data_IF_803149113835
#
_entry.id   IF_803149113835
#
_cell.length_a   1.000
_cell.length_b   1.000
_cell.length_c   1.000
_cell.angle_alpha   90.00
_cell.angle_beta   90.00
_cell.angle_gamma   90.00
#
_symmetry.space_group_name_H-M   'P 1'
#
loop_
_entity.id
_entity.type
_entity.pdbx_description
1 polymer ?
#
# COMPACT_ATOMS: atom_id res chain seq x y z
N UNK A 1 -12.53 -59.52 37.18
CA UNK A 1 -14.10 -59.35 36.48
C UNK A 1 -14.44 -58.32 35.00
N UNK A 2 -14.11 -59.04 34.34
CA UNK A 2 -14.13 -58.74 32.77
C UNK A 2 -15.49 -57.10 32.12
N UNK A 3 -15.61 -56.73 32.60
CA UNK A 3 -16.69 -56.02 32.05
C UNK A 3 -17.14 -55.71 30.37
N UNK A 4 -17.95 -56.60 30.13
CA UNK A 4 -18.55 -56.90 29.05
C UNK A 4 -18.59 -55.53 28.02
N UNK A 5 -17.36 -55.46 27.22
CA UNK A 5 -17.25 -54.20 26.33
C UNK A 5 -18.40 -53.90 25.47
N UNK A 6 -18.95 -54.86 25.48
CA UNK A 6 -20.57 -54.61 24.74
C UNK A 6 -21.53 -53.64 25.04
N UNK A 7 -21.71 -54.04 26.52
CA UNK A 7 -22.50 -52.45 27.34
C UNK A 7 -22.07 -51.41 27.12
N UNK A 8 -20.56 -51.33 27.42
CA UNK A 8 -19.96 -49.96 26.93
C UNK A 8 -20.02 -49.28 26.24
N UNK A 9 -20.19 -50.16 24.91
CA UNK A 9 -20.13 -49.42 23.32
C UNK A 9 -21.84 -48.93 23.65
N UNK A 10 -22.88 -50.09 23.95
CA UNK A 10 -24.49 -49.36 24.02
C UNK A 10 -24.73 -47.79 24.63
N UNK A 11 -23.90 -48.15 25.93
CA UNK A 11 -23.50 -46.76 26.83
C UNK A 11 -23.35 -45.59 25.83
N UNK A 12 -22.39 -45.38 25.31
CA UNK A 12 -21.99 -44.71 24.43
C UNK A 12 -22.36 -43.70 23.47
N UNK A 13 -24.08 -44.82 22.96
CA UNK A 13 -24.83 -44.10 21.77
C UNK A 13 -25.83 -43.94 22.30
N UNK A 14 -26.14 -43.85 23.45
CA UNK A 14 -27.00 -43.40 24.37
C UNK A 14 -26.52 -41.95 24.90
N UNK A 15 -25.66 -41.87 25.27
CA UNK A 15 -25.59 -40.79 25.96
C UNK A 15 -24.09 -39.46 24.72
N UNK A 16 -24.39 -40.42 23.46
CA UNK A 16 -24.06 -39.38 22.53
C UNK A 16 -25.10 -38.40 22.10
N UNK A 17 -25.57 -37.17 22.60
CA UNK A 17 -26.52 -36.35 22.21
C UNK A 17 -26.20 -35.88 20.93
N UNK A 18 -26.49 -36.24 19.42
CA UNK A 18 -26.33 -35.98 18.09
C UNK A 18 -27.34 -35.18 17.58
N UNK A 19 -27.66 -34.00 17.64
CA UNK A 19 -28.83 -33.19 16.97
C UNK A 19 -29.05 -33.70 15.42
N UNK A 20 -29.82 -34.64 15.43
CA UNK A 20 -30.21 -34.70 14.03
C UNK A 20 -31.24 -33.78 13.25
N UNK A 21 -31.04 -32.92 13.18
CA UNK A 21 -31.55 -31.30 12.73
C UNK A 21 -30.70 -30.87 11.40
N UNK A 22 -31.52 -30.72 10.76
CA UNK A 22 -31.92 -29.21 9.55
C UNK A 22 -31.72 -30.08 8.05
N UNK A 23 -31.18 -29.03 7.12
CA UNK A 23 -31.74 -30.04 5.83
C UNK A 23 -30.47 -31.09 4.94
N UNK A 24 -31.84 -31.64 4.08
CA UNK A 24 -30.88 -33.14 3.37
C UNK A 24 -31.37 -34.30 3.84
N UNK A 25 -30.95 -35.23 3.57
CA UNK A 25 -31.12 -36.67 3.75
C UNK A 25 -30.35 -37.36 4.90
N UNK A 26 -31.17 -38.64 5.54
CA UNK A 26 -31.05 -38.58 7.11
C UNK A 26 -29.53 -39.28 7.19
N UNK A 27 -28.98 -39.74 6.01
CA UNK A 27 -27.57 -40.24 6.00
C UNK A 27 -26.69 -38.65 6.20
N UNK A 28 -26.88 -37.02 5.38
CA UNK A 28 -26.24 -36.14 4.99
C UNK A 28 -26.29 -35.54 6.47
N UNK A 29 -27.67 -35.90 7.50
CA UNK A 29 -27.88 -34.80 8.69
C UNK A 29 -27.44 -35.58 9.82
N UNK A 30 -26.55 -37.13 9.47
CA UNK A 30 -26.04 -38.28 10.24
C UNK A 30 -24.12 -37.76 10.23
N UNK A 31 -24.20 -37.33 9.29
CA UNK A 31 -22.81 -37.45 8.67
C UNK A 31 -22.03 -35.74 9.35
N UNK A 32 -22.84 -34.98 9.24
CA UNK A 32 -22.70 -33.29 9.83
C UNK A 32 -22.53 -33.44 11.60
N UNK A 33 -23.65 -34.46 11.90
CA UNK A 33 -23.70 -34.72 13.14
C UNK A 33 -22.46 -35.48 13.77
N UNK A 34 -22.03 -36.23 13.86
CA UNK A 34 -20.68 -37.02 14.04
C UNK A 34 -19.47 -35.86 13.73
N UNK A 35 -19.76 -35.34 12.48
CA UNK A 35 -18.10 -34.38 12.16
C UNK A 35 -18.04 -33.17 13.17
N UNK A 36 -19.84 -32.56 13.61
CA UNK A 36 -19.58 -31.74 14.55
C UNK A 36 -19.19 -32.27 15.82
N UNK A 37 -20.04 -33.51 16.42
CA UNK A 37 -19.47 -33.85 17.27
C UNK A 37 -17.78 -34.11 17.48
N UNK A 38 -16.98 -34.57 16.69
CA UNK A 38 -15.84 -34.79 16.69
C UNK A 38 -15.09 -33.16 17.09
N UNK A 39 -15.88 -32.53 16.12
CA UNK A 39 -15.02 -30.81 15.88
C UNK A 39 -14.92 -29.99 17.07
N UNK A 40 -16.33 -30.29 18.10
CA UNK A 40 -16.42 -29.73 19.29
C UNK A 40 -15.65 -30.29 20.47
N UNK A 41 -15.24 -31.36 20.29
CA UNK A 41 -14.70 -32.48 21.17
C UNK A 41 -15.43 -32.79 22.17
N UNK A 42 -16.46 -33.62 21.86
CA UNK A 42 -17.62 -34.06 22.34
C UNK A 42 -16.97 -35.94 21.91
N UNK A 43 -16.87 -35.73 21.03
CA UNK A 43 -16.09 -36.77 20.59
C UNK A 43 -14.99 -37.02 20.43
N UNK A 44 -13.99 -37.41 21.32
CA UNK A 44 -12.53 -37.20 21.25
C UNK A 44 -11.56 -37.77 20.67
N UNK A 45 -10.28 -37.71 20.15
CA UNK A 45 -9.48 -38.43 19.40
C UNK A 45 -9.55 -40.23 19.79
N UNK A 46 -9.17 -41.29 19.35
CA UNK A 46 -9.29 -42.47 19.70
C UNK A 46 -11.01 -42.75 20.35
N UNK A 47 -11.78 -42.33 20.20
CA UNK A 47 -13.01 -42.41 21.10
C UNK A 47 -13.80 -43.65 19.96
N UNK A 48 -13.97 -44.69 20.87
CA UNK A 48 -14.86 -45.82 19.72
C UNK A 48 -15.99 -45.35 19.76
N UNK A 49 -16.30 -45.84 18.33
CA UNK A 49 -17.95 -45.65 18.35
C UNK A 49 -18.53 -47.01 18.38
N UNK A 50 -19.97 -46.94 18.69
CA UNK A 50 -21.03 -47.89 18.81
C UNK A 50 -20.57 -48.68 17.40
N UNK A 51 -21.31 -50.10 17.19
CA UNK A 51 -21.25 -50.37 16.36
C UNK A 51 -22.12 -50.30 15.35
N UNK A 52 -21.93 -49.81 13.88
CA UNK A 52 -23.30 -49.69 12.86
C UNK A 52 -24.77 -49.59 12.95
N UNK A 53 -24.70 -51.14 13.43
CA UNK A 53 -26.37 -51.88 13.82
C UNK A 53 -26.84 -51.57 15.46
N UNK A 54 -25.96 -50.89 16.07
CA UNK A 54 -26.35 -50.46 17.57
C UNK A 54 -27.28 -48.99 17.49
N UNK A 55 -25.82 -48.62 17.03
CA UNK A 55 -26.33 -47.21 15.99
C UNK A 55 -27.50 -46.72 15.63
N UNK A 56 -27.28 -47.64 14.69
CA UNK A 56 -28.95 -47.58 14.03
C UNK A 56 -29.96 -47.62 13.87
N UNK A 57 -29.99 -48.58 15.55
CA UNK A 57 -31.47 -48.81 16.55
C UNK A 57 -31.42 -48.02 17.74
N UNK A 58 -30.47 -47.17 17.64
CA UNK A 58 -30.70 -46.52 18.59
C UNK A 58 -30.82 -44.83 18.23
N UNK A 59 -30.54 -44.73 17.28
CA UNK A 59 -31.19 -43.30 16.43
C UNK A 59 -32.33 -43.47 15.39
N UNK A 60 -32.90 -44.56 15.35
CA UNK A 60 -34.30 -45.14 14.20
C UNK A 60 -33.85 -45.20 12.78
N UNK A 61 -32.66 -45.57 12.50
CA UNK A 61 -31.86 -45.23 11.07
C UNK A 61 -32.37 -46.29 10.27
N UNK A 62 -31.54 -46.68 9.16
CA UNK A 62 -31.19 -47.81 8.58
C UNK A 62 -30.19 -48.24 8.59
N UNK A 63 -29.58 -49.56 8.66
CA UNK A 63 -28.31 -49.89 9.44
C UNK A 63 -26.96 -49.31 8.21
N UNK A 64 -28.14 -49.27 6.15
CA UNK A 64 -26.83 -49.49 5.60
C UNK A 64 -27.02 -47.49 5.43
N UNK A 65 -28.06 -46.96 6.37
CA UNK A 65 -27.75 -45.29 6.62
C UNK A 65 -26.29 -44.88 7.23
N UNK A 66 -26.36 -45.90 8.76
CA UNK A 66 -25.23 -45.22 9.17
C UNK A 66 -24.25 -46.37 8.59
N UNK A 67 -23.80 -46.86 8.35
CA UNK A 67 -22.76 -47.69 7.58
C UNK A 67 -22.26 -47.11 6.78
N UNK A 68 -23.11 -46.11 5.40
CA UNK A 68 -22.76 -45.80 4.66
C UNK A 68 -21.93 -44.14 5.30
N UNK A 69 -22.54 -43.54 6.10
CA UNK A 69 -22.03 -42.39 7.17
C UNK A 69 -20.69 -42.65 7.71
N UNK A 70 -20.30 -44.11 8.37
CA UNK A 70 -18.90 -44.22 8.69
C UNK A 70 -17.77 -44.39 7.66
N UNK A 71 -18.36 -45.26 6.26
CA UNK A 71 -17.64 -45.51 5.35
C UNK A 71 -17.32 -44.04 4.96
N UNK A 72 -17.80 -43.05 4.91
CA UNK A 72 -18.07 -41.52 4.38
C UNK A 72 -16.86 -41.34 5.19
N UNK A 73 -17.61 -41.09 6.62
CA UNK A 73 -16.51 -40.36 7.52
C UNK A 73 -14.53 -41.13 7.72
N UNK A 74 -14.87 -42.38 7.35
CA UNK A 74 -13.64 -42.77 7.20
C UNK A 74 -12.50 -42.97 5.99
N UNK A 75 -13.59 -42.06 5.03
CA UNK A 75 -13.15 -41.69 3.56
C UNK A 75 -12.32 -40.44 3.65
N UNK A 76 -13.66 -39.50 4.57
CA UNK A 76 -12.70 -38.41 4.72
C UNK A 76 -11.61 -38.25 6.11
N UNK A 77 -11.23 -39.80 6.26
CA UNK A 77 -10.12 -39.31 7.78
C UNK A 77 -10.51 -39.01 8.93
N UNK A 78 -12.08 -38.77 9.33
CA UNK A 78 -12.43 -38.47 10.61
C UNK A 78 -12.21 -39.69 11.51
N UNK A 79 -12.88 -40.80 10.50
CA UNK A 79 -12.86 -41.86 11.62
C UNK A 79 -11.74 -42.86 11.03
N UNK A 80 -11.34 -44.04 11.62
CA UNK A 80 -10.38 -45.19 11.31
C UNK A 80 -11.17 -46.06 11.70
N UNK A 81 -11.36 -47.13 10.58
CA UNK A 81 -11.99 -48.63 10.79
C UNK A 81 -11.26 -49.55 10.56
N UNK A 82 -10.81 -50.73 11.63
CA UNK A 82 -10.20 -51.78 12.08
C UNK A 82 -10.97 -53.12 12.36
N UNK A 83 -10.80 -54.13 11.38
CA UNK A 83 -11.27 -55.63 11.27
C UNK A 83 -10.80 -55.83 12.61
N UNK A 84 -12.10 -56.24 13.28
CA UNK A 84 -12.07 -56.95 14.35
C UNK A 84 -12.32 -55.98 15.81
N UNK A 85 -11.55 -54.64 15.44
CA UNK A 85 -11.23 -53.68 16.50
C UNK A 85 -12.46 -52.49 16.55
N UNK A 86 -13.57 -52.56 15.46
CA UNK A 86 -14.82 -51.43 15.27
C UNK A 86 -14.18 -50.25 14.80
N UNK A 87 -15.23 -49.39 14.58
CA UNK A 87 -14.30 -47.92 14.17
C UNK A 87 -14.61 -47.14 15.34
N UNK A 88 -13.26 -45.88 15.38
CA UNK A 88 -12.83 -45.38 16.17
C UNK A 88 -12.71 -43.69 15.44
N UNK A 89 -12.79 -42.78 16.23
CA UNK A 89 -12.75 -41.60 15.75
C UNK A 89 -10.81 -41.54 15.48
N UNK A 90 -10.35 -40.48 14.71
CA UNK A 90 -8.95 -40.30 13.89
C UNK A 90 -8.61 -39.62 15.14
N UNK A 91 -7.13 -39.97 15.26
CA UNK A 91 -5.89 -39.28 15.85
C UNK A 91 -5.93 -37.72 15.26
N UNK A 92 -5.76 -37.78 13.84
CA UNK A 92 -5.62 -36.51 13.26
C UNK A 92 -6.73 -35.86 13.46
N UNK A 93 -8.24 -35.86 13.97
CA UNK A 93 -9.11 -35.26 14.29
C UNK A 93 -9.55 -34.35 15.30
N UNK A 94 -8.61 -34.27 15.95
CA UNK A 94 -8.12 -33.25 16.66
C UNK A 94 -9.13 -31.88 16.43
N UNK A 95 -9.89 -31.48 17.44
CA UNK A 95 -10.65 -30.35 17.85
C UNK A 95 -10.13 -29.00 17.61
N UNK A 96 -10.30 -27.86 15.95
CA UNK A 96 -9.21 -27.06 16.34
C UNK A 96 -8.95 -25.93 17.56
N UNK A 97 -7.59 -25.75 17.89
CA UNK A 97 -7.17 -25.48 19.42
C UNK A 97 -8.09 -23.72 19.02
N UNK A 98 -8.79 -24.16 20.33
CA UNK A 98 -9.39 -22.45 19.93
C UNK A 98 -8.84 -21.48 19.99
N UNK A 99 -9.01 -20.99 18.19
CA UNK A 99 -8.41 -19.78 18.05
C UNK A 99 -8.51 -18.56 18.98
N UNK A 100 -7.14 -18.34 19.94
CA UNK A 100 -7.36 -16.81 20.57
C UNK A 100 -8.07 -15.79 19.97
N UNK A 101 -9.61 -15.97 19.92
CA UNK A 101 -9.77 -14.77 19.38
C UNK A 101 -8.78 -12.83 20.24
N UNK A 102 -8.61 -12.32 18.93
CA UNK A 102 -7.29 -11.40 20.06
C UNK A 102 -8.33 -10.77 20.62
N UNK A 103 -7.95 -10.59 21.71
CA UNK A 103 -7.99 -9.48 22.24
C UNK A 103 -8.68 -8.49 21.63
N UNK A 104 -9.68 -8.14 21.36
CA UNK A 104 -9.81 -6.55 20.74
C UNK A 104 -9.36 -5.27 20.89
N UNK A 105 -8.05 -5.17 19.82
CA UNK A 105 -6.68 -4.34 20.28
C UNK A 105 -7.45 -3.40 20.97
N UNK A 106 -6.77 -3.16 21.84
CA UNK A 106 -7.33 -1.80 22.46
C UNK A 106 -7.76 -0.89 21.22
N UNK A 107 -9.02 0.00 21.64
CA UNK A 107 -8.94 1.03 20.97
C UNK A 107 -8.46 2.04 20.55
N UNK A 108 -7.87 2.04 18.99
CA UNK A 108 -7.13 2.66 18.71
C UNK A 108 -7.36 4.31 18.89
N UNK A 109 -6.32 5.08 19.30
CA UNK A 109 -6.58 6.56 19.78
C UNK A 109 -7.58 7.04 18.89
N UNK A 110 -8.30 7.68 19.87
CA UNK A 110 -9.88 8.69 18.86
C UNK A 110 -9.11 8.87 17.81
N UNK A 111 -9.77 8.79 16.44
CA UNK A 111 -9.62 9.49 14.80
C UNK A 111 -9.91 10.58 15.28
N UNK A 112 -9.06 11.44 14.73
CA UNK A 112 -8.84 12.75 14.89
C UNK A 112 -10.14 13.47 14.16
N UNK A 113 -10.47 14.87 14.77
CA UNK A 113 -11.79 15.59 13.85
C UNK A 113 -11.78 15.85 12.88
N UNK A 114 -10.06 16.73 13.08
CA UNK A 114 -9.93 17.31 11.80
C UNK A 114 -8.23 16.19 11.32
N UNK A 115 -8.21 16.21 10.07
CA UNK A 115 -6.92 15.40 9.47
C UNK A 115 -6.03 16.38 8.24
N UNK A 116 -4.73 16.99 8.73
CA UNK A 116 -4.09 17.47 7.82
C UNK A 116 -2.99 17.13 7.61
N UNK A 117 -3.13 15.66 7.82
CA UNK A 117 -1.38 15.15 7.23
C UNK A 117 -0.99 14.80 6.20
N UNK A 118 0.31 14.93 5.63
CA UNK A 118 0.39 15.23 4.21
C UNK A 118 -0.26 14.09 3.25
N UNK A 119 -0.08 13.93 2.08
CA UNK A 119 0.34 12.63 1.54
C UNK A 119 -1.34 11.79 0.75
N UNK A 120 -2.32 12.29 1.32
CA UNK A 120 -3.34 12.11 0.32
C UNK A 120 -3.98 12.76 -0.08
N UNK A 121 -4.93 12.59 -1.42
CA UNK A 121 -5.93 12.87 -2.03
C UNK A 121 -7.28 12.91 -1.33
N UNK A 122 -7.70 13.72 -1.49
CA UNK A 122 -9.19 13.84 -0.71
C UNK A 122 -10.33 12.66 -1.50
N UNK A 123 -10.95 11.73 -0.54
CA UNK A 123 -11.36 10.48 -0.99
C UNK A 123 -12.41 10.77 -2.10
N UNK A 124 -13.25 11.85 -1.42
CA UNK A 124 -14.81 12.34 -2.03
C UNK A 124 -14.04 12.89 -3.76
N UNK A 125 -12.97 13.44 -4.19
CA UNK A 125 -12.87 13.87 -5.29
C UNK A 125 -12.38 13.06 -6.10
N UNK A 126 -12.21 11.69 -5.58
CA UNK A 126 -12.09 10.74 -7.06
C UNK A 126 -13.04 10.16 -7.90
N UNK A 127 -12.60 10.79 -9.06
CA UNK A 127 -13.39 10.83 -10.21
C UNK A 127 -14.36 9.27 -10.91
N UNK A 128 -15.59 9.09 -9.70
CA UNK A 128 -15.63 7.52 -9.93
C UNK A 128 -16.44 7.67 -11.24
N UNK A 129 -17.64 8.51 -11.58
CA UNK A 129 -18.10 8.70 -12.94
C UNK A 129 -17.51 8.49 -14.29
N UNK A 130 -16.60 9.27 -14.25
CA UNK A 130 -15.28 8.64 -15.17
C UNK A 130 -14.52 7.81 -15.38
N UNK A 131 -13.96 7.55 -14.15
CA UNK A 131 -13.11 5.87 -14.16
C UNK A 131 -14.05 5.30 -14.76
N UNK A 132 -15.47 4.74 -14.17
CA UNK A 132 -16.07 3.76 -14.25
C UNK A 132 -16.80 3.62 -15.76
N UNK A 133 -16.72 4.92 -16.44
CA UNK A 133 -17.04 4.96 -17.92
C UNK A 133 -16.15 4.66 -18.62
N UNK A 134 -14.34 4.99 -18.18
CA UNK A 134 -13.43 4.57 -18.71
C UNK A 134 -13.18 2.81 -18.62
N UNK A 135 -13.44 1.95 -17.40
CA UNK A 135 -13.66 1.01 -17.03
C UNK A 135 -14.15 -0.19 -18.02
N UNK A 136 -15.80 1.13 -18.13
CA UNK A 136 -16.66 -0.03 -18.84
C UNK A 136 -15.70 0.26 -20.96
N UNK A 137 -15.57 1.35 -21.06
CA UNK A 137 -15.09 1.36 -22.36
C UNK A 137 -13.97 0.28 -22.66
N UNK A 138 -12.80 0.28 -21.56
CA UNK A 138 -11.61 -0.08 -21.85
C UNK A 138 -12.24 -2.03 -21.39
N UNK A 139 -13.07 -2.81 -20.78
CA UNK A 139 -13.74 -3.99 -20.72
C UNK A 139 -14.20 -4.82 -21.94
N UNK A 140 -14.76 -3.58 -22.64
CA UNK A 140 -15.62 -3.69 -23.50
C UNK A 140 -14.83 -3.74 -25.06
N UNK A 141 -13.64 -3.67 -25.22
CA UNK A 141 -12.52 -3.87 -26.05
C UNK A 141 -11.77 -4.51 -26.06
N UNK A 142 -11.62 -4.79 -24.44
CA UNK A 142 -10.51 -5.51 -23.68
C UNK A 142 -10.36 -7.34 -25.00
N UNK A 143 -9.74 -7.65 -25.70
CA UNK A 143 -9.64 -9.28 -26.30
C UNK A 143 -9.35 -10.12 -25.26
N UNK A 144 -9.56 -10.90 -25.09
CA UNK A 144 -9.73 -11.86 -24.10
C UNK A 144 -8.37 -12.56 -23.81
N UNK A 145 -7.00 -12.24 -24.52
CA UNK A 145 -5.98 -12.84 -24.23
C UNK A 145 -5.47 -11.87 -22.88
N UNK A 146 -6.19 -10.65 -22.98
CA UNK A 146 -6.01 -9.56 -22.31
C UNK A 146 -6.40 -10.23 -20.47
N UNK A 147 -7.34 -11.12 -20.56
CA UNK A 147 -7.22 -11.86 -18.96
C UNK A 147 -6.49 -13.31 -19.13
N UNK A 148 -5.61 -13.49 -19.36
CA UNK A 148 -4.31 -14.19 -19.63
C UNK A 148 -3.12 -13.75 -18.50
N UNK A 149 -2.17 -14.55 -18.70
CA UNK A 149 -0.63 -14.10 -17.93
C UNK A 149 -0.55 -13.02 -18.18
N UNK A 150 -0.37 -12.35 -19.64
CA UNK A 150 0.18 -10.94 -19.96
C UNK A 150 1.83 -10.74 -19.76
N UNK A 151 2.08 -9.74 -20.08
CA UNK A 151 3.83 -9.50 -20.20
C UNK A 151 3.95 -9.18 -18.58
N UNK A 152 4.83 -9.24 -18.31
CA UNK A 152 5.33 -8.88 -16.86
C UNK A 152 5.90 -7.50 -16.73
N UNK A 153 5.69 -6.67 -17.70
CA UNK A 153 6.17 -5.42 -17.65
C UNK A 153 4.57 -4.55 -17.54
N UNK A 154 4.21 -5.14 -17.70
CA UNK A 154 2.54 -4.74 -17.47
C UNK A 154 1.76 -4.32 -19.11
N UNK A 155 0.11 -4.29 -19.12
CA UNK A 155 -0.27 -4.17 -20.12
C UNK A 155 -0.03 -3.02 -21.58
N UNK A 156 0.09 -3.54 -22.36
CA UNK A 156 1.19 -2.68 -23.82
C UNK A 156 -0.21 -1.51 -24.03
N UNK A 157 -0.87 -1.31 -23.54
CA UNK A 157 -1.76 -0.59 -23.68
C UNK A 157 -1.91 0.88 -22.79
N UNK A 158 -1.63 0.47 -21.58
CA UNK A 158 -1.19 1.79 -20.16
C UNK A 158 0.19 2.15 -20.77
N UNK A 159 1.71 1.11 -21.16
CA UNK A 159 2.73 1.33 -21.13
C UNK A 159 2.90 2.52 -22.42
N UNK A 160 2.37 2.40 -23.68
CA UNK A 160 1.94 3.40 -24.56
C UNK A 160 1.45 4.64 -24.03
N UNK A 161 -0.10 4.26 -23.35
CA UNK A 161 -0.62 6.47 -22.90
C UNK A 161 0.20 6.51 -21.97
N UNK A 162 0.96 5.44 -21.17
CA UNK A 162 1.95 6.16 -20.62
C UNK A 162 2.92 7.01 -21.04
N UNK A 163 3.94 6.53 -22.17
CA UNK A 163 5.19 7.10 -22.77
C UNK A 163 4.08 8.31 -23.28
N UNK A 164 3.05 8.09 -23.88
CA UNK A 164 2.73 9.51 -24.54
C UNK A 164 2.17 10.79 -23.43
N UNK A 165 1.56 10.40 -22.54
CA UNK A 165 1.31 11.22 -21.44
C UNK A 165 2.92 11.77 -20.80
N UNK A 166 3.55 10.79 -20.24
CA UNK A 166 5.22 11.84 -19.85
C UNK A 166 5.94 12.26 -20.56
N UNK A 167 5.80 12.14 -22.31
CA UNK A 167 6.42 12.69 -22.83
C UNK A 167 5.87 14.35 -22.97
N UNK A 168 4.70 14.10 -22.80
CA UNK A 168 3.98 15.42 -23.32
C UNK A 168 3.79 15.94 -21.90
N UNK A 169 3.64 15.94 -20.51
CA UNK A 169 3.25 16.48 -19.24
C UNK A 169 4.55 16.49 -18.99
N UNK A 170 5.47 15.73 -18.61
CA UNK A 170 6.76 15.99 -17.88
C UNK A 170 8.01 15.63 -18.27
N UNK A 171 8.16 15.73 -19.95
CA UNK A 171 8.97 15.61 -20.99
C UNK A 171 9.95 14.58 -20.39
N UNK A 172 9.61 13.43 -20.02
CA UNK A 172 10.16 12.07 -19.71
C UNK A 172 10.43 11.63 -21.28
N UNK A 173 11.60 10.71 -21.89
CA UNK A 173 12.06 10.06 -22.96
C UNK A 173 12.02 8.97 -23.05
N UNK A 174 10.71 7.94 -23.53
CA UNK A 174 10.98 6.76 -23.53
C UNK A 174 9.82 6.62 -24.47
N UNK A 175 10.15 5.13 -24.43
CA UNK A 175 9.03 4.32 -25.46
C UNK A 175 8.41 3.14 -24.66
N UNK A 176 7.31 2.63 -24.64
CA UNK A 176 6.15 1.51 -23.97
C UNK A 176 7.52 0.52 -23.32
N UNK A 177 8.45 0.02 -23.85
CA UNK A 177 9.28 -1.67 -23.63
C UNK A 177 9.72 -1.06 -22.47
N UNK A 178 10.31 0.55 -22.28
CA UNK A 178 10.92 0.44 -21.31
C UNK A 178 10.44 0.75 -19.90
N UNK A 179 8.57 0.99 -19.77
CA UNK A 179 8.15 1.15 -18.48
C UNK A 179 8.18 -0.07 -18.35
N UNK A 180 7.89 0.15 -16.77
CA UNK A 180 7.36 -1.24 -16.16
C UNK A 180 6.43 -0.63 -15.10
N UNK A 181 4.94 -1.21 -15.21
CA UNK A 181 4.04 -1.30 -14.22
C UNK A 181 4.45 -1.73 -13.05
N UNK A 182 3.89 -1.18 -11.67
CA UNK A 182 4.00 -1.94 -10.28
C UNK A 182 3.06 -1.48 -9.51
N UNK A 183 2.81 -1.21 -8.42
CA UNK A 183 1.57 -1.24 -7.60
C UNK A 183 1.95 0.13 -6.39
N UNK A 184 2.87 1.21 -7.16
CA UNK A 184 3.04 2.19 -6.30
C UNK A 184 4.98 2.26 -5.98
N UNK A 185 5.24 3.36 -5.63
CA UNK A 185 6.66 3.80 -5.08
C UNK A 185 7.83 2.64 -4.45
N UNK A 186 6.84 2.10 -3.44
CA UNK A 186 7.39 1.33 -2.19
C UNK A 186 7.21 -0.03 -3.43
N UNK A 187 6.90 -0.16 -3.80
CA UNK A 187 7.09 -1.82 -4.70
C UNK A 187 7.95 -1.50 -5.56
N UNK A 188 7.96 -0.21 -6.74
CA UNK A 188 9.24 0.21 -7.26
C UNK A 188 10.58 -0.15 -6.76
N UNK A 189 10.56 0.46 -5.28
CA UNK A 189 11.80 0.55 -4.52
C UNK A 189 12.43 -0.98 -4.24
N UNK A 190 11.27 -1.88 -3.64
CA UNK A 190 11.66 -3.08 -3.14
C UNK A 190 11.82 -4.30 -4.57
N UNK A 191 11.70 -3.34 -5.89
CA UNK A 191 11.99 -4.39 -7.07
C UNK A 191 13.65 -4.17 -7.45
N UNK A 192 13.49 -2.64 -7.59
CA UNK A 192 15.20 -2.24 -7.90
C UNK A 192 15.79 -2.57 -7.10
N UNK A 193 15.74 -2.32 -5.02
CA UNK A 193 16.60 -3.47 -4.53
C UNK A 193 16.76 -4.49 -4.01
N UNK A 194 15.32 -4.99 -4.55
CA UNK A 194 15.49 -6.34 -3.91
C UNK A 194 16.67 -7.59 -4.98
N UNK A 195 17.54 -7.17 -5.42
CA UNK A 195 18.50 -7.95 -6.26
C UNK A 195 19.18 -7.27 -7.37
N UNK A 196 18.31 -6.32 -8.02
CA UNK A 196 19.36 -5.33 -9.26
C UNK A 196 20.17 -4.32 -8.93
N UNK A 197 19.70 -3.19 -7.78
CA UNK A 197 20.76 -2.12 -7.45
C UNK A 197 21.17 -2.74 -5.94
N UNK A 198 22.41 -2.46 -5.43
CA UNK A 198 23.47 -2.89 -4.33
C UNK A 198 23.96 -1.48 -3.88
N UNK A 199 24.51 -1.70 -2.91
CA UNK A 199 25.52 -0.55 -2.08
C UNK A 199 24.35 0.24 -1.45
N UNK A 200 25.50 1.65 -0.76
CA UNK A 200 25.22 2.83 -0.39
C UNK A 200 24.09 3.37 -1.17
N UNK A 201 23.15 4.16 -0.66
CA UNK A 201 21.68 4.78 -1.42
C UNK A 201 21.48 5.90 -0.91
N UNK A 202 22.19 6.83 -1.89
CA UNK A 202 21.99 8.64 -1.17
C UNK A 202 20.87 8.98 -1.47
N UNK A 203 20.10 9.54 0.07
CA UNK A 203 18.66 10.29 0.01
C UNK A 203 18.82 11.12 0.72
N UNK A 204 17.91 12.17 0.04
CA UNK A 204 17.33 13.86 1.41
C UNK A 204 17.54 13.86 2.29
N UNK A 205 18.41 14.65 2.82
CA UNK A 205 18.11 14.46 4.58
C UNK A 205 17.25 15.13 5.39
N UNK A 206 15.64 15.36 4.23
CA UNK A 206 14.53 14.73 5.05
C UNK A 206 13.52 13.64 3.57
N UNK A 207 12.59 13.17 4.34
CA UNK A 207 11.82 12.29 3.25
C UNK A 207 10.94 11.67 4.23
N UNK A 208 10.55 10.30 3.76
CA UNK A 208 9.71 9.47 4.52
C UNK A 208 10.33 8.54 4.89
N UNK A 209 10.00 8.10 6.72
CA UNK A 209 10.72 6.98 7.15
C UNK A 209 10.01 5.76 6.81
N UNK A 210 9.26 5.77 6.51
CA UNK A 210 8.49 4.46 5.52
C UNK A 210 9.82 3.79 4.72
N UNK A 211 9.53 4.96 3.78
CA UNK A 211 10.79 4.24 2.43
C UNK A 211 12.24 4.15 3.33
N UNK A 212 12.81 4.73 4.27
CA UNK A 212 13.98 4.17 5.08
C UNK A 212 14.08 3.02 5.66
N UNK A 213 12.92 2.37 6.29
CA UNK A 213 12.55 1.64 6.82
C UNK A 213 12.64 0.27 5.73
N UNK A 214 11.81 0.77 4.90
CA UNK A 214 11.60 -0.82 3.58
C UNK A 214 13.03 -0.86 2.87
N UNK A 215 14.21 0.21 2.93
CA UNK A 215 15.60 0.18 2.32
C UNK A 215 16.48 -0.68 3.78
N UNK A 216 16.05 -0.15 4.76
CA UNK A 216 16.49 -0.87 5.83
C UNK A 216 16.35 -2.50 5.93
N UNK A 217 15.16 -2.74 5.73
CA UNK A 217 14.68 -4.12 5.78
C UNK A 217 15.57 -5.17 4.57
N UNK A 218 15.79 -4.41 3.54
CA UNK A 218 16.73 -5.16 2.43
C UNK A 218 17.78 -4.63 2.23
N UNK A 219 18.46 -4.10 3.37
CA UNK A 219 20.33 -4.13 4.02
C UNK A 219 20.45 -3.19 3.51
N UNK A 220 19.86 -1.93 2.92
CA UNK A 220 20.48 -0.94 1.99
C UNK A 220 20.80 0.12 2.93
N UNK A 221 21.82 0.45 3.54
CA UNK A 221 22.25 1.39 4.07
C UNK A 221 22.17 3.22 3.51
N UNK A 222 20.92 3.80 3.84
CA UNK A 222 20.82 4.98 3.68
C UNK A 222 21.88 6.14 3.65
N UNK A 223 22.54 7.14 2.94
CA UNK A 223 23.56 8.14 3.04
C UNK A 223 22.69 10.10 2.99
N UNK A 224 22.13 10.51 3.77
CA UNK A 224 21.65 11.31 3.69
C UNK A 224 22.79 12.50 3.06
N UNK A 225 21.87 13.23 2.00
CA UNK A 225 22.11 14.57 1.39
C UNK A 225 21.58 15.64 2.12
N UNK A 226 22.12 16.54 2.08
CA UNK A 226 21.57 17.98 2.57
C UNK A 226 20.54 18.30 1.73
N UNK A 227 19.13 19.71 1.97
CA UNK A 227 18.18 19.92 1.05
C UNK A 227 18.46 21.48 1.91
N UNK A 228 18.25 22.09 0.82
CA UNK A 228 18.10 24.09 1.33
C UNK A 228 17.08 24.31 0.56
N UNK A 229 16.85 25.36 -0.23
CA UNK A 229 15.42 26.18 -0.59
C UNK A 229 15.79 25.65 -2.09
N UNK A 230 17.09 25.30 -2.51
CA UNK A 230 17.29 24.66 -3.50
C UNK A 230 17.35 23.31 -4.21
N UNK A 231 16.75 22.76 -3.17
CA UNK A 231 16.52 20.98 -3.15
C UNK A 231 17.98 20.29 -2.55
N UNK A 232 17.79 19.36 -2.99
CA UNK A 232 19.01 18.47 -2.49
C UNK A 232 20.37 19.28 -3.12
N UNK A 233 21.52 19.09 -1.84
CA UNK A 233 22.61 20.12 -2.33
C UNK A 233 23.19 18.43 -3.22
N UNK A 234 23.53 18.78 -4.61
CA UNK A 234 23.86 17.50 -5.13
C UNK A 234 25.66 17.97 -5.04
N UNK A 235 26.54 18.62 -4.85
CA UNK A 235 28.00 18.55 -4.58
C UNK A 235 28.29 17.66 -3.83
N UNK A 236 27.51 17.85 -2.72
CA UNK A 236 27.86 16.72 -1.55
C UNK A 236 27.62 15.14 -2.43
N UNK A 237 27.53 14.63 -3.01
CA UNK A 237 27.47 13.84 -3.44
C UNK A 237 28.91 13.08 -4.16
N UNK A 238 30.05 13.84 -4.62
CA UNK A 238 31.22 14.09 -4.66
C UNK A 238 31.78 13.31 -3.68
N UNK A 239 31.62 13.82 -2.53
CA UNK A 239 32.25 12.94 -1.11
C UNK A 239 31.77 11.88 -0.87
N UNK A 240 30.92 11.14 -1.43
CA UNK A 240 30.68 9.68 -0.82
C UNK A 240 30.95 8.76 -2.11
N UNK A 241 32.32 8.19 -1.89
CA UNK A 241 33.37 7.54 -3.02
C UNK A 241 32.12 6.06 -3.43
N UNK A 242 31.47 5.85 -2.04
CA UNK A 242 30.79 4.30 -2.71
C UNK A 242 29.56 4.30 -2.65
N UNK A 243 28.89 5.24 -2.89
CA UNK A 243 27.70 5.30 -3.55
C UNK A 243 27.64 5.48 -4.86
N UNK A 244 26.73 4.98 -5.62
CA UNK A 244 26.53 4.70 -7.04
C UNK A 244 24.64 4.71 -7.20
N UNK A 245 24.02 5.15 -6.46
CA UNK A 245 22.88 5.45 -6.67
C UNK A 245 22.23 6.66 -5.60
N UNK A 246 21.41 7.70 -6.26
CA UNK A 246 20.54 8.77 -5.44
C UNK A 246 19.53 9.02 -5.41
N UNK A 247 18.36 9.20 -4.86
CA UNK A 247 16.94 8.95 -4.61
C UNK A 247 16.75 10.60 -4.55
N UNK A 248 16.21 11.46 -5.35
CA UNK A 248 15.47 12.64 -4.74
C UNK A 248 14.10 13.06 -5.45
N UNK A 249 13.66 13.71 -5.04
CA UNK A 249 12.40 14.47 -5.37
C UNK A 249 12.39 15.34 -6.40
N UNK A 250 12.72 15.85 -7.45
CA UNK A 250 13.37 16.53 -7.87
C UNK A 250 12.26 18.22 -8.16
N UNK A 251 10.93 17.45 -8.46
CA UNK A 251 10.30 18.27 -9.40
C UNK A 251 9.23 19.22 -7.67
N UNK A 252 9.16 18.37 -6.74
CA UNK A 252 8.82 19.01 -5.52
C UNK A 252 9.37 18.19 -4.22
N UNK A 253 10.83 18.62 -3.42
CA UNK A 253 11.31 18.04 -2.63
C UNK A 253 10.27 17.82 -1.11
N UNK A 254 10.25 16.46 -1.07
CA UNK A 254 9.48 16.26 0.05
C UNK A 254 10.35 15.95 1.49
N UNK A 255 9.51 16.95 2.64
CA UNK A 255 8.35 17.68 2.77
C UNK A 255 8.87 19.22 2.33
N UNK A 256 10.04 19.61 2.35
CA UNK A 256 10.38 21.01 2.21
C UNK A 256 9.50 21.72 1.56
N UNK A 257 9.28 21.46 0.04
CA UNK A 257 8.95 22.03 -0.71
C UNK A 257 9.57 22.94 -2.09
N UNK A 258 10.91 22.56 -1.73
CA UNK A 258 12.13 23.18 -3.07
C UNK A 258 11.79 22.01 -3.93
N UNK A 259 12.41 23.01 -5.26
CA UNK A 259 12.54 22.62 -6.82
C UNK A 259 13.67 22.13 -6.72
N UNK A 260 14.50 20.68 -6.98
CA UNK A 260 15.67 21.28 -7.74
C UNK A 260 16.15 22.02 -9.30
N UNK A 261 17.47 22.76 -8.64
CA UNK A 261 17.03 24.16 -9.24
C UNK A 261 17.90 23.30 -10.94
N UNK A 262 17.64 23.92 -12.11
CA UNK A 262 18.31 23.55 -13.28
C UNK A 262 20.02 22.81 -12.99
N UNK A 263 21.13 23.74 -12.17
CA UNK A 263 22.62 23.75 -12.07
C UNK A 263 22.72 22.36 -11.26
N UNK A 264 21.79 22.28 -10.14
CA UNK A 264 21.71 21.13 -9.38
C UNK A 264 21.58 19.67 -10.52
N UNK A 265 20.43 19.82 -11.15
CA UNK A 265 19.62 18.81 -11.96
C UNK A 265 20.85 18.59 -12.90
N UNK A 266 21.48 19.26 -13.75
CA UNK A 266 22.75 19.44 -14.44
C UNK A 266 24.20 18.19 -13.92
N UNK A 267 24.43 18.82 -12.78
CA UNK A 267 25.29 18.31 -11.45
C UNK A 267 25.02 16.93 -11.17
N UNK A 268 23.53 16.62 -10.82
CA UNK A 268 23.55 14.76 -10.27
C UNK A 268 23.51 14.30 -11.39
N UNK A 269 23.20 14.46 -13.28
CA UNK A 269 23.14 13.82 -14.02
C UNK A 269 24.78 13.30 -14.28
N UNK A 270 25.24 15.02 -14.24
CA UNK A 270 27.23 14.68 -15.13
C UNK A 270 27.56 13.68 -13.37
N UNK A 271 27.18 14.05 -12.78
CA UNK A 271 28.16 13.03 -11.33
C UNK A 271 27.33 11.55 -11.43
N UNK A 272 26.25 10.80 -11.99
CA UNK A 272 25.69 9.86 -12.49
C UNK A 272 26.49 8.79 -13.85
N UNK A 273 26.49 10.17 -14.86
CA UNK A 273 27.74 9.86 -16.01
C UNK A 273 28.96 9.10 -15.54
N UNK A 274 29.56 10.62 -14.77
CA UNK A 274 31.33 10.17 -14.26
C UNK A 274 31.33 9.05 -13.18
N UNK A 275 30.26 8.78 -12.73
CA UNK A 275 30.42 7.71 -11.49
C UNK A 275 30.13 6.27 -12.07
N UNK A 276 29.47 6.13 -13.44
CA UNK A 276 28.66 4.79 -13.52
C UNK A 276 27.58 4.53 -12.46
N UNK A 277 27.18 6.16 -11.75
CA UNK A 277 25.81 5.75 -11.05
C UNK A 277 24.45 5.92 -11.68
N UNK A 278 23.35 5.96 -11.01
CA UNK A 278 21.95 6.12 -11.31
C UNK A 278 21.62 7.06 -10.23
N UNK A 279 20.69 8.04 -10.57
CA UNK A 279 19.19 8.99 -10.19
C UNK A 279 18.22 7.87 -10.06
N UNK A 280 17.37 7.68 -8.99
CA UNK A 280 16.11 7.53 -9.00
C UNK A 280 15.19 8.88 -9.20
N UNK A 281 14.03 8.94 -9.30
CA UNK A 281 13.98 10.19 -9.61
C UNK A 281 12.13 9.90 -9.03
N UNK A 282 11.78 10.06 -8.01
CA UNK A 282 10.48 10.12 -7.19
C UNK A 282 9.35 11.29 -7.63
N UNK A 283 8.83 11.00 -8.57
CA UNK A 283 7.81 12.10 -9.31
C UNK A 283 6.09 11.72 -8.61
N UNK A 284 6.12 12.15 -7.47
CA UNK A 284 4.74 11.51 -6.62
C UNK A 284 3.30 12.78 -6.70
N UNK A 285 4.27 14.19 -6.82
CA UNK A 285 2.94 15.26 -7.42
C UNK A 285 3.41 16.16 -8.49
N UNK A 286 4.63 16.00 -9.61
CA UNK A 286 4.90 16.55 -10.25
C UNK A 286 4.08 17.21 -11.20
N UNK A 287 2.92 16.55 -11.50
CA UNK A 287 1.19 17.39 -11.79
C UNK A 287 1.26 18.20 -11.22
N UNK A 288 0.97 18.49 -10.10
CA UNK A 288 0.60 19.76 -8.92
C UNK A 288 1.21 20.93 -8.89
N UNK A 289 1.67 21.77 -9.69
CA UNK A 289 2.74 23.16 -10.03
C UNK A 289 1.85 23.83 -10.38
N UNK A 290 1.26 25.14 -9.38
CA UNK A 290 0.41 26.00 -9.48
C UNK A 290 1.11 27.63 -10.15
N UNK A 291 2.29 27.57 -10.07
CA UNK A 291 3.39 29.00 -10.65
C UNK A 291 3.12 28.85 -11.58
N UNK A 292 2.30 27.85 -12.72
CA UNK A 292 2.33 28.10 -14.19
C UNK A 292 3.69 27.53 -15.03
N UNK A 293 5.00 27.30 -14.37
CA UNK A 293 6.52 27.07 -14.86
C UNK A 293 6.24 25.41 -14.45
N UNK A 294 5.95 24.50 -15.81
CA UNK A 294 6.47 22.98 -16.13
C UNK A 294 8.23 22.63 -15.49
N UNK A 295 8.14 22.06 -14.37
CA UNK A 295 9.22 21.80 -14.72
C UNK A 295 9.69 20.15 -15.29
N UNK A 296 10.22 19.91 -16.06
CA UNK A 296 10.39 18.69 -16.71
C UNK A 296 11.37 17.65 -15.69
N UNK A 297 11.00 16.54 -16.33
CA UNK A 297 11.48 15.14 -15.08
C UNK A 297 12.80 15.16 -15.49
N UNK A 298 13.42 15.25 -14.37
CA UNK A 298 15.35 15.21 -14.78
C UNK A 298 15.72 13.65 -15.53
N UNK A 299 14.50 12.98 -15.90
CA UNK A 299 15.01 11.32 -16.56
C UNK A 299 14.67 12.09 -17.95
N UNK A 300 14.24 13.06 -18.46
CA UNK A 300 14.38 14.00 -19.83
C UNK A 300 15.75 14.38 -20.18
N UNK A 301 16.64 14.52 -19.09
CA UNK A 301 18.35 14.85 -19.76
C UNK A 301 19.17 13.39 -19.87
N UNK A 302 18.57 12.88 -19.25
CA UNK A 302 19.39 11.53 -19.45
C UNK A 302 18.77 9.94 -18.89
N UNK A 303 18.09 9.30 -20.22
CA UNK A 303 17.45 8.35 -19.91
C UNK A 303 17.60 7.06 -19.44
N UNK A 304 19.11 7.16 -19.76
CA UNK A 304 20.25 6.37 -19.14
C UNK A 304 20.85 6.02 -18.10
N UNK A 305 20.50 7.47 -17.52
CA UNK A 305 21.18 7.36 -15.96
C UNK A 305 19.94 7.38 -15.21
N UNK A 306 18.98 7.97 -15.47
CA UNK A 306 17.91 8.17 -14.70
C UNK A 306 16.72 7.26 -14.67
N UNK A 307 16.23 6.33 -13.59
CA UNK A 307 15.22 5.46 -13.27
C UNK A 307 13.98 6.60 -12.94
N UNK A 308 12.68 6.87 -13.92
CA UNK A 308 11.87 7.67 -13.20
C UNK A 308 10.52 7.18 -12.58
N UNK A 309 10.19 7.16 -11.89
CA UNK A 309 9.07 6.36 -10.91
C UNK A 309 7.71 7.15 -10.64
N UNK A 310 6.75 7.33 -11.16
CA UNK A 310 5.25 7.99 -11.54
C UNK A 310 4.43 6.99 -10.43
N UNK A 311 3.45 7.48 -10.36
CA UNK A 311 2.49 6.92 -9.68
C UNK A 311 1.08 7.46 -9.45
N UNK A 312 -0.33 6.89 -9.83
CA UNK A 312 -1.90 7.77 -9.37
C UNK A 312 -1.87 7.77 -8.05
N UNK A 313 -1.13 7.50 -6.92
CA UNK A 313 -1.63 7.41 -5.65
C UNK A 313 -2.10 9.24 -5.23
N UNK A 314 -1.31 9.84 -5.85
CA UNK A 314 -1.70 11.58 -5.11
C UNK A 314 -2.59 12.10 -6.00
N UNK A 315 -2.43 11.82 -7.58
CA UNK A 315 -3.38 12.25 -8.27
C UNK A 315 -5.12 11.72 -8.36
N UNK A 316 -5.01 10.85 -8.25
CA UNK A 316 -6.27 9.76 -8.64
C UNK A 316 -6.24 9.36 -6.48
N UNK A 317 -6.02 8.28 -6.29
CA UNK A 317 -6.08 7.81 -5.27
C UNK A 317 -5.03 6.61 -4.92
N UNK A 318 -4.22 6.73 -3.53
CA UNK A 318 -3.54 5.77 -3.15
C UNK A 318 -4.20 3.97 -3.22
N UNK A 319 -5.33 3.84 -3.45
CA UNK A 319 -6.39 2.53 -3.40
C UNK A 319 -6.36 1.72 -4.72
N UNK A 320 -5.96 2.83 -5.42
CA UNK A 320 -5.55 2.23 -6.91
C UNK A 320 -4.51 1.24 -7.33
N UNK A 321 -3.38 1.33 -6.02
CA UNK A 321 -2.68 0.72 -6.57
C UNK A 321 -1.83 0.74 -7.88
N UNK A 322 -1.76 1.90 -8.78
CA UNK A 322 -0.89 1.41 -10.16
C UNK A 322 0.48 2.79 -9.65
N UNK A 323 1.46 2.60 -10.31
CA UNK A 323 2.26 2.95 -10.37
C UNK A 323 3.13 2.41 -11.68
N UNK A 324 4.67 3.14 -11.71
CA UNK A 324 5.61 2.89 -13.29
C UNK A 324 6.98 3.08 -12.79
N UNK A 325 7.62 2.32 -13.58
CA UNK A 325 9.34 3.16 -13.68
C UNK A 325 9.33 3.22 -15.26
N UNK A 326 10.29 4.30 -15.26
CA UNK A 326 10.44 4.35 -16.44
C UNK A 326 12.19 4.07 -16.54
N UNK A 327 13.03 2.58 -16.94
CA UNK A 327 14.09 2.35 -16.86
C UNK A 327 14.75 2.80 -17.84
N UNK A 328 16.55 2.49 -18.02
CA UNK A 328 17.46 2.83 -18.24
C UNK A 328 17.49 1.09 -19.11
N UNK A 329 17.53 1.29 -20.38
CA UNK A 329 16.99 -0.19 -21.27
C UNK A 329 17.83 -1.22 -20.20
N UNK A 330 19.32 -0.93 -20.17
CA UNK A 330 20.05 -2.31 -19.68
C UNK A 330 19.69 -2.72 -18.27
N UNK A 331 18.46 -1.66 -17.49
CA UNK A 331 17.62 -2.23 -16.47
C UNK A 331 16.65 -3.31 -16.04
N UNK A 332 16.25 -2.93 -17.86
CA UNK A 332 14.36 -3.80 -18.25
C UNK A 332 14.73 -5.40 -17.81
N UNK A 333 15.35 -6.02 -18.09
CA UNK A 333 15.77 -7.06 -17.79
C UNK A 333 16.02 -8.10 -16.56
N UNK A 334 16.40 -7.41 -15.96
CA UNK A 334 17.02 -7.30 -14.00
C UNK A 334 16.13 -7.16 -13.58
N UNK A 335 15.66 -5.80 -13.84
CA UNK A 335 14.25 -5.93 -12.77
C UNK A 335 12.96 -6.53 -13.39
N UNK A 336 12.61 -7.23 -14.75
CA UNK A 336 11.54 -8.43 -15.00
C UNK A 336 11.87 -9.64 -13.90
N UNK A 337 13.47 -9.98 -14.15
CA UNK A 337 13.78 -11.18 -13.58
C UNK A 337 13.33 -11.13 -12.21
N UNK A 338 13.70 -10.16 -11.06
CA UNK A 338 13.43 -9.86 -10.25
C UNK A 338 11.74 -10.05 -9.75
N UNK A 339 11.03 -9.45 -10.99
CA UNK A 339 9.57 -9.14 -10.54
C UNK A 339 8.87 -10.11 -10.50
N UNK A 340 9.87 -11.43 -11.50
CA UNK A 340 8.98 -12.28 -11.76
C UNK A 340 7.79 -12.52 -12.62
N UNK A 341 7.74 -14.22 -13.31
CA UNK A 341 6.33 -14.38 -14.44
C UNK A 341 5.61 -13.69 -14.05
N UNK A 342 4.93 -13.64 -12.80
CA UNK A 342 3.53 -14.06 -12.24
C UNK A 342 3.39 -13.44 -10.46
N UNK A 343 4.36 -12.52 -10.38
CA UNK A 343 4.32 -11.99 -9.35
C UNK A 343 4.34 -10.25 -9.44
N UNK A 344 3.48 -9.75 -8.21
CA UNK A 344 3.75 -7.86 -8.12
C UNK A 344 3.03 -7.16 -9.11
N UNK A 345 1.95 -7.98 -9.43
CA UNK A 345 1.19 -7.81 -10.34
C UNK A 345 -0.02 -6.52 -10.01
N UNK A 346 -0.04 -5.04 -10.76
CA UNK A 346 -0.95 -4.08 -10.50
C UNK A 346 -1.97 -5.02 -11.32
N UNK A 347 -3.46 -5.13 -10.75
CA UNK A 347 -4.51 -5.31 -11.75
C UNK A 347 -4.93 -5.21 -13.07
N UNK A 348 -5.55 -6.42 -13.61
CA UNK A 348 -5.32 -5.87 -15.10
C UNK A 348 -6.05 -5.12 -15.71
N UNK A 349 -7.79 -4.80 -15.07
CA UNK A 349 -8.68 -4.02 -15.30
C UNK A 349 -8.61 -2.54 -14.99
N UNK A 350 -7.47 -2.04 -13.65
CA UNK A 350 -7.34 -1.19 -13.33
C UNK A 350 -5.95 -0.39 -14.28
N UNK A 351 -5.03 -1.50 -14.95
CA UNK A 351 -4.29 -0.84 -15.88
C UNK A 351 -5.08 -0.70 -17.37
N UNK A 352 -5.88 -0.89 -17.61
CA UNK A 352 -7.02 -1.25 -18.83
C UNK A 352 -7.72 0.14 -18.70
N UNK A 353 -8.20 0.42 -17.61
CA UNK A 353 -8.83 1.65 -17.30
C UNK A 353 -7.77 2.66 -17.30
N UNK A 354 -7.14 2.83 -16.57
CA UNK A 354 -6.35 3.93 -15.94
C UNK A 354 -5.50 4.30 -18.18
N UNK A 355 -5.48 3.28 -18.62
CA UNK A 355 -5.21 3.61 -19.98
C UNK A 355 -6.04 4.85 -20.87
N UNK A 356 -6.94 4.02 -20.72
CA UNK A 356 -8.54 4.78 -21.57
C UNK A 356 -8.43 5.95 -21.01
N UNK A 357 -8.31 5.87 -19.25
CA UNK A 357 -8.74 7.21 -18.85
C UNK A 357 -7.87 8.70 -18.66
N UNK A 358 -6.32 7.66 -19.36
CA UNK A 358 -5.48 8.99 -20.26
C UNK A 358 -5.77 9.17 -21.61
N UNK A 359 -5.86 8.11 -22.70
CA UNK A 359 -6.26 8.35 -23.92
C UNK A 359 -7.51 9.50 -24.35
N UNK A 360 -8.40 9.14 -23.56
CA UNK A 360 -9.75 9.89 -23.45
C UNK A 360 -9.46 11.29 -23.81
N UNK A 361 -8.18 11.81 -22.29
CA UNK A 361 -8.31 12.98 -21.79
C UNK A 361 -8.95 13.25 -20.63
N UNK A 362 -9.70 12.31 -20.02
CA UNK A 362 -10.07 11.93 -18.83
C UNK A 362 -9.41 12.32 -17.55
N UNK A 363 -8.02 11.85 -17.57
CA UNK A 363 -6.75 11.99 -16.55
C UNK A 363 -6.59 13.67 -16.90
N UNK A 364 -6.67 14.09 -17.94
CA UNK A 364 -6.11 15.82 -18.39
C UNK A 364 -6.82 16.63 -17.21
N UNK A 365 -8.24 16.44 -17.58
CA UNK A 365 -9.49 16.91 -17.30
C UNK A 365 -9.60 16.81 -15.74
N UNK A 366 -9.39 15.92 -15.66
CA UNK A 366 -9.10 15.81 -13.62
C UNK A 366 -8.18 16.12 -12.83
N UNK A 367 -6.71 16.01 -13.63
CA UNK A 367 -5.83 16.58 -13.07
C UNK A 367 -5.55 18.53 -12.90
N UNK A 368 -6.61 18.86 -14.08
CA UNK A 368 -6.48 20.08 -14.39
C UNK A 368 -7.69 20.91 -12.93
N UNK A 369 -8.85 20.45 -12.62
CA UNK A 369 -9.70 20.25 -11.62
C UNK A 369 -8.73 20.22 -10.13
N UNK A 370 -8.20 19.40 -9.89
CA UNK A 370 -7.51 19.28 -8.84
C UNK A 370 -6.03 20.24 -8.52
N UNK A 371 -5.80 20.16 -9.46
CA UNK A 371 -4.60 21.62 -9.36
C UNK A 371 -5.53 23.00 -9.07
N UNK A 372 -6.29 23.44 -9.67
CA UNK A 372 -7.39 24.56 -9.12
C UNK A 372 -7.66 24.21 -7.62
N UNK A 373 -8.21 23.18 -7.28
CA UNK A 373 -8.75 23.31 -5.58
C UNK A 373 -7.40 22.89 -5.32
N UNK A 374 -6.34 22.49 -5.37
CA UNK A 374 -5.01 22.13 -4.45
C UNK A 374 -4.79 24.02 -4.17
N UNK A 375 -4.95 24.49 -5.19
CA UNK A 375 -4.59 26.32 -5.74
C UNK A 375 -5.61 26.75 -4.50
N UNK A 376 -6.33 26.95 -4.38
CA UNK A 376 -7.89 27.69 -3.85
C UNK A 376 -7.63 27.06 -2.42
N UNK A 377 -7.13 25.53 -1.89
CA UNK A 377 -7.14 25.70 -0.67
C UNK A 377 -5.75 26.06 -0.25
N UNK A 378 -4.21 25.81 -0.92
CA UNK A 378 -3.15 26.51 -0.22
C UNK A 378 -3.16 28.09 0.16
N UNK A 379 -4.07 29.00 -1.10
CA UNK A 379 -4.37 30.10 -0.89
C UNK A 379 -5.00 30.62 0.42
N UNK A 380 -6.26 29.18 0.86
CA UNK A 380 -6.68 29.96 1.91
C UNK A 380 -6.14 29.44 2.83
N UNK A 381 -5.26 28.30 3.14
CA UNK A 381 -4.07 28.37 4.32
C UNK A 381 -3.04 29.06 4.39
N UNK A 382 -2.86 30.06 3.43
CA UNK A 382 -2.13 30.95 3.67
C UNK A 382 -2.64 32.39 4.26
N UNK A 383 -4.25 32.61 3.62
CA UNK A 383 -4.98 33.66 3.80
C UNK A 383 -5.16 33.59 5.49
N UNK A 384 -5.17 32.52 6.02
CA UNK A 384 -5.72 32.07 6.86
C UNK A 384 -4.49 32.36 8.39
N UNK A 385 -3.24 32.26 7.42
CA UNK A 385 -2.22 32.55 8.75
C UNK A 385 -1.24 34.01 8.57
N UNK A 386 -1.74 34.25 7.36
CA UNK A 386 -1.44 35.39 7.22
C UNK A 386 -2.53 36.57 8.40
N UNK A 387 -3.70 36.42 8.57
CA UNK A 387 -5.00 36.84 9.49
C UNK A 387 -4.74 36.61 10.64
N UNK A 388 -4.06 35.50 11.79
CA UNK A 388 -4.05 34.89 12.62
C UNK A 388 -2.82 34.52 13.13
N UNK A 389 -1.43 34.18 12.48
CA UNK A 389 -0.33 33.98 12.70
C UNK A 389 0.29 34.33 11.79
N UNK A 390 0.60 35.65 11.54
CA UNK A 390 1.56 36.21 10.70
C UNK A 390 3.48 36.34 10.67
N UNK A 391 3.66 35.59 11.79
CA UNK A 391 4.88 35.53 12.38
C UNK A 391 5.15 34.23 11.70
N UNK A 392 4.28 33.20 11.70
CA UNK A 392 4.20 31.67 10.73
C UNK A 392 4.38 31.92 9.50
N UNK A 393 5.65 31.23 8.71
CA UNK A 393 5.59 31.21 7.37
C UNK A 393 5.48 30.16 6.44
N UNK A 394 4.60 29.87 5.48
CA UNK A 394 4.42 28.34 4.78
C UNK A 394 5.69 28.28 3.70
N UNK A 395 6.60 27.60 3.80
CA UNK A 395 7.69 27.87 3.22
C UNK A 395 7.25 26.47 1.48
N UNK A 396 7.95 26.66 0.52
CA UNK A 396 8.21 26.09 -0.26
C UNK A 396 7.74 26.31 -1.89
N UNK A 397 7.71 25.97 -2.81
CA UNK A 397 7.05 26.28 -3.71
C UNK A 397 5.57 26.29 -3.96
N UNK A 398 4.64 27.07 -5.04
CA UNK A 398 3.55 26.82 -4.80
C UNK A 398 2.78 25.64 -5.90
N UNK A 399 2.97 24.63 -5.60
CA UNK A 399 3.36 22.71 -5.68
C UNK A 399 2.92 22.12 -4.88
N UNK A 400 2.31 20.58 -5.19
CA UNK A 400 2.17 19.62 -4.34
C UNK A 400 0.79 19.77 -3.79
N UNK A 401 0.27 18.94 -2.44
CA UNK A 401 -0.78 18.50 -1.81
C UNK A 401 -0.16 19.61 -0.52
N UNK A 402 0.27 19.58 0.06
CA UNK A 402 0.99 20.19 1.59
C UNK A 402 2.46 21.19 1.17
N UNK A 403 2.31 21.91 2.39
CA UNK A 403 3.50 23.18 2.74
C UNK A 403 4.07 22.66 4.02
N UNK A 404 4.78 23.35 4.23
CA UNK A 404 5.36 23.57 5.52
C UNK A 404 5.42 24.72 6.05
N UNK A 405 5.60 24.77 7.92
CA UNK A 405 4.80 26.16 8.47
C UNK A 405 6.30 26.21 9.42
N UNK A 406 6.89 27.03 8.88
CA UNK A 406 8.15 27.30 9.72
C UNK A 406 7.72 27.82 11.22
N UNK A 407 8.40 27.08 12.10
CA UNK A 407 7.96 26.91 13.62
C UNK A 407 9.06 27.97 14.42
N UNK A 408 8.85 28.49 15.50
CA UNK A 408 9.92 29.56 16.26
C UNK A 408 10.74 28.00 16.99
N UNK A 409 12.36 28.13 17.04
CA UNK A 409 13.12 27.35 17.62
C UNK A 409 12.56 26.56 19.02
N UNK A 410 12.33 25.32 19.12
CA UNK A 410 12.03 24.41 20.46
C UNK A 410 10.26 24.31 20.38
N UNK A 411 9.88 24.83 19.58
CA UNK A 411 8.63 24.48 19.61
C UNK A 411 7.48 23.51 18.99
N UNK A 412 8.22 22.96 18.51
CA UNK A 412 7.30 22.06 17.46
C UNK A 412 6.46 20.44 18.23
N UNK A 413 7.32 19.97 19.66
CA UNK A 413 6.54 19.31 20.19
C UNK A 413 5.70 20.11 21.02
N UNK A 414 5.38 21.12 21.65
CA UNK A 414 4.36 22.03 22.49
C UNK A 414 3.44 22.22 21.01
N UNK A 415 3.53 22.41 19.66
CA UNK A 415 2.81 22.82 19.06
C UNK A 415 2.26 21.18 18.70
N UNK A 416 2.42 20.44 18.13
CA UNK A 416 2.06 19.02 17.68
C UNK A 416 0.67 17.96 19.31
N UNK A 417 1.38 18.89 20.41
CA UNK A 417 0.75 18.32 21.44
C UNK A 417 -0.80 19.89 21.53
N UNK A 418 -0.36 20.90 21.37
CA UNK A 418 -1.75 21.92 20.96
C UNK A 418 -2.81 21.39 20.00
N UNK A 419 -1.90 21.04 18.92
CA UNK A 419 -2.92 20.19 17.53
C UNK A 419 -4.04 18.98 17.94
N UNK A 420 -3.45 17.68 18.77
CA UNK A 420 -3.76 16.90 19.22
C UNK A 420 -4.97 16.98 19.97
N UNK A 421 -4.75 18.12 21.07
CA UNK A 421 -5.55 18.71 22.13
C UNK A 421 -7.22 19.44 20.93
N UNK A 422 -6.58 19.89 20.15
CA UNK A 422 -7.43 20.77 18.96
C UNK A 422 -8.42 19.30 18.26
N UNK A 423 -7.96 18.08 18.44
CA UNK A 423 -8.51 17.36 17.70
C UNK A 423 -7.94 17.15 16.62
N UNK A 424 -6.88 17.85 16.29
CA UNK A 424 -6.27 18.40 14.52
C UNK A 424 -4.79 17.07 14.23
N UNK A 425 -5.16 15.92 13.62
CA UNK A 425 -3.83 15.26 13.09
C UNK A 425 -2.84 16.03 12.20
N UNK A 426 -1.27 16.43 12.49
CA UNK A 426 -0.87 17.11 11.53
C UNK A 426 0.57 16.35 11.81
N UNK A 427 1.90 16.32 10.82
CA UNK A 427 2.77 16.26 11.13
C UNK A 427 3.87 17.32 10.97
N UNK A 428 4.80 16.55 12.52
CA UNK A 428 6.04 17.47 12.72
C UNK A 428 6.82 17.22 11.97
N UNK A 429 7.93 18.00 11.32
CA UNK A 429 9.12 18.34 9.95
C UNK A 429 10.31 16.84 10.86
N UNK A 430 10.55 16.89 12.28
CA UNK A 430 11.32 16.57 12.46
C UNK A 430 11.38 14.81 12.28
N UNK A 431 9.66 14.56 11.94
CA UNK A 431 9.76 12.86 11.62
C UNK A 431 10.43 12.38 10.38
N UNK A 432 10.41 13.30 9.26
CA UNK A 432 10.92 13.50 8.21
C UNK A 432 12.62 13.78 8.34
N UNK A 433 13.06 13.87 9.32
CA UNK A 433 14.60 13.97 8.97
C UNK A 433 15.41 13.06 9.32
N UNK A 434 16.17 12.52 8.46
CA UNK A 434 17.41 11.55 8.60
C UNK A 434 17.88 11.41 9.53
N UNK A 435 18.32 10.59 10.36
CA UNK A 435 18.61 10.29 11.73
C UNK A 435 20.25 10.50 11.39
N UNK A 436 20.64 10.19 10.16
CA UNK A 436 21.90 10.98 9.91
C UNK A 436 22.49 12.08 9.61
N UNK A 437 21.60 12.81 9.23
CA UNK A 437 21.65 14.34 8.92
C UNK A 437 22.42 15.21 9.78
N UNK A 438 22.98 16.05 8.84
CA UNK A 438 24.55 16.90 9.41
C UNK A 438 23.61 18.51 9.56
N UNK A 439 22.68 18.69 8.26
CA UNK A 439 22.26 20.11 8.40
C UNK A 439 21.31 20.43 10.06
N UNK A 440 21.55 21.37 10.12
CA UNK A 440 20.35 22.10 11.46
C UNK A 440 19.14 21.27 11.11
N UNK A 441 18.55 21.17 12.32
CA UNK A 441 17.20 21.07 12.67
C UNK A 441 16.81 22.18 12.15
N UNK A 442 15.35 22.32 11.57
CA UNK A 442 14.83 23.56 12.10
C UNK A 442 13.03 23.03 12.12
N UNK A 443 12.45 23.47 13.21
CA UNK A 443 11.03 22.95 13.67
C UNK A 443 10.32 23.42 12.81
N UNK A 444 9.05 22.55 12.78
CA UNK A 444 7.99 22.62 11.50
C UNK A 444 6.95 22.16 11.71
N UNK A 445 6.52 22.22 10.93
CA UNK A 445 4.81 21.34 10.71
C UNK A 445 4.66 21.35 9.44
N UNK A 446 4.48 20.01 8.51
CA UNK A 446 3.90 19.36 7.61
C UNK A 446 2.74 19.46 7.31
N UNK A 447 2.02 19.99 6.73
CA UNK A 447 0.30 20.59 6.62
C UNK A 447 -0.18 20.05 5.70
N UNK A 448 -0.38 18.61 5.14
CA UNK A 448 -1.64 18.53 4.36
C UNK A 448 -2.89 19.31 3.78
N UNK A 449 -3.02 19.60 2.62
CA UNK A 449 -3.99 20.28 2.83
C UNK A 449 -5.06 19.52 1.51
N UNK A 450 -4.41 18.40 0.94
CA UNK A 450 -5.32 17.48 -0.05
C UNK A 450 -6.29 16.88 0.41
N UNK A 451 -6.16 16.09 1.82
CA UNK A 451 -6.43 15.18 2.54
C UNK A 451 -8.23 15.27 2.90
N UNK A 452 -8.61 16.67 3.68
CA UNK A 452 -9.78 17.09 4.27
C UNK A 452 -10.73 17.21 3.18
N UNK A 453 -12.57 16.76 3.41
CA UNK A 453 -13.38 17.27 2.81
C UNK A 453 -13.29 18.77 2.59
N UNK A 454 -13.91 18.86 1.33
CA UNK A 454 -13.99 20.74 1.16
C UNK A 454 -14.99 21.19 2.20
N UNK A 455 -16.04 20.51 2.85
CA UNK A 455 -16.81 21.33 4.11
C UNK A 455 -15.75 21.18 5.67
N UNK A 456 -15.23 19.78 5.68
CA UNK A 456 -14.28 20.48 6.65
C UNK A 456 -12.81 21.19 6.74
N UNK A 457 -12.78 22.00 5.71
CA UNK A 457 -11.74 21.99 5.59
C UNK A 457 -11.66 23.45 6.46
N UNK A 458 -12.35 24.77 6.08
CA UNK A 458 -12.53 25.42 6.94
C UNK A 458 -12.14 25.65 8.48
N UNK A 459 -13.04 24.49 8.86
CA UNK A 459 -12.90 24.09 10.79
C UNK A 459 -11.52 23.13 10.48
N UNK A 460 -10.58 22.51 9.64
CA UNK A 460 -9.40 22.02 10.30
C UNK A 460 -8.39 23.52 10.05
N UNK A 461 -8.83 24.47 9.22
CA UNK A 461 -7.47 25.68 9.63
C UNK A 461 -7.88 26.23 10.43
N UNK A 462 -9.13 26.50 11.17
CA UNK A 462 -9.59 27.24 12.63
C UNK A 462 -8.98 26.21 13.78
N UNK A 463 -8.60 25.28 13.62
CA UNK A 463 -8.09 24.03 14.64
C UNK A 463 -6.29 24.24 14.69
N UNK A 464 -6.48 24.49 13.46
CA UNK A 464 -4.74 24.30 12.77
C UNK A 464 -4.24 26.05 13.26
N UNK A 465 -4.66 27.29 13.39
CA UNK A 465 -4.29 28.40 13.98
C UNK A 465 -4.55 28.73 15.39
N UNK A 466 -5.41 27.75 16.10
CA UNK A 466 -5.66 27.69 17.48
C UNK A 466 -4.50 26.85 17.86
N UNK A 467 -4.07 26.39 17.40
CA UNK A 467 -2.32 25.28 17.74
C UNK A 467 -1.30 25.98 17.66
N UNK A 468 -0.71 26.83 16.72
CA UNK A 468 0.20 27.60 16.44
C UNK A 468 0.68 28.16 17.73
N UNK A 469 1.83 28.22 17.76
CA UNK A 469 2.35 29.04 18.83
C UNK A 469 1.94 30.65 19.27
N UNK A 470 1.77 31.47 19.86
CA UNK A 470 1.51 33.00 19.71
C UNK A 470 3.25 33.51 19.15
N UNK A 471 2.51 34.71 19.02
CA UNK A 471 3.98 35.35 18.22
C UNK A 471 4.48 36.27 19.01
#
# INVERSE_FOLDING_TARGET
MAENWVNRSERIGRDLHLELSGPGSRRAVLIRALRDAVRSGQLAPDTRLPPYRSLAADLGLARNTVADAYAELVAEGWLTARQGSGTRVARRAAPPRPVRVPKKAPAGPPQPTHNLRQGQPDAASFPRGAWLTAGRRALNAAPNDAFGPGDPRGRHELRRALADYLARSRGVRTDPERIVVCSGFAPALRLLFGGVLRGPLAVESYGLDFHRRLLAAASVRTVPVGVDEHGARTEELTAHKQVRTVLLTPAHQFPTGGPLLPERRAEVVDWARARGALVLEDDYDGEFRYDRQPVGAVQGLDPERVVYIGSVSKSLSPAIRLGWMVLPDHLVDPVLAVKGEREAWAGVLDQLTLADFIDSGAYDRHLRRMRQRYRDRRDRLTAALAERAPHIRATGVAAGLHAVLELPPGTEQSTLKAATWQGLAVDGLAEFRHPQATTPRADGLVVGFGTPPDHAYGAALDALCRALPPG
#
